data_IF_092869814542
#
_entry.id   IF_092869814542
#
_cell.length_a   1.000
_cell.length_b   1.000
_cell.length_c   1.000
_cell.angle_alpha   90.00
_cell.angle_beta   90.00
_cell.angle_gamma   90.00
#
_symmetry.space_group_name_H-M   'P 1'
#
loop_
_entity.id
_entity.type
_entity.pdbx_description
1 polymer ?
#
# COMPACT_ATOMS: atom_id res chain seq x y z
N UNK A 1 7.62 8.30 -17.30
CA UNK A 1 7.94 6.78 -16.73
C UNK A 1 7.35 6.41 -18.12
N UNK A 2 7.78 4.97 -18.59
CA UNK A 2 7.11 4.33 -19.27
C UNK A 2 5.79 3.50 -19.12
N UNK A 3 4.90 3.66 -19.35
CA UNK A 3 3.49 3.02 -19.25
C UNK A 3 3.49 1.81 -18.16
N UNK A 4 4.48 0.49 -19.29
CA UNK A 4 4.79 -0.30 -18.11
C UNK A 4 5.03 -0.40 -17.14
N UNK A 5 6.06 0.56 -16.53
CA UNK A 5 6.72 0.88 -15.45
C UNK A 5 5.93 1.13 -14.29
N UNK A 6 4.88 2.06 -14.72
CA UNK A 6 3.73 2.56 -13.84
C UNK A 6 2.67 1.43 -14.07
N UNK A 7 2.27 1.10 -14.99
CA UNK A 7 1.30 -0.58 -14.60
C UNK A 7 1.92 -1.40 -13.37
N UNK A 8 3.97 -1.88 -13.61
CA UNK A 8 4.04 -3.00 -12.43
C UNK A 8 4.20 -2.40 -11.72
N UNK A 9 4.25 -0.79 -11.34
CA UNK A 9 4.10 0.07 -10.00
C UNK A 9 2.94 -0.06 -9.02
N UNK A 10 1.77 -0.02 -9.97
CA UNK A 10 0.14 -0.46 -9.68
C UNK A 10 0.36 -1.43 -8.82
N UNK A 11 0.09 -2.34 -9.81
CA UNK A 11 -0.04 -4.04 -9.28
C UNK A 11 1.25 -4.48 -8.01
N UNK A 12 2.15 -3.89 -8.02
CA UNK A 12 3.30 -3.63 -6.26
C UNK A 12 2.56 -3.57 -5.66
N UNK A 13 1.63 -2.06 -5.60
CA UNK A 13 1.44 -1.18 -4.50
C UNK A 13 -0.11 -2.07 -4.76
N UNK A 14 -0.82 -2.32 -5.13
CA UNK A 14 -1.65 -3.09 -4.77
C UNK A 14 -1.66 -4.25 -3.91
N UNK A 15 -0.85 -5.33 -4.31
CA UNK A 15 -0.10 -6.18 -3.87
C UNK A 15 -0.10 -6.01 -2.38
N UNK A 16 0.60 -4.73 -1.66
CA UNK A 16 1.32 -4.40 -0.78
C UNK A 16 -0.25 -3.99 -0.13
N UNK A 17 -1.37 -3.43 -0.36
CA UNK A 17 -2.06 -3.54 0.29
C UNK A 17 -2.64 -4.20 0.41
N UNK A 18 -2.84 -5.50 -0.04
CA UNK A 18 -3.56 -6.48 -0.06
C UNK A 18 -2.42 -7.57 1.33
N UNK A 19 -1.49 -7.17 1.38
CA UNK A 19 -0.85 -8.02 2.54
C UNK A 19 -0.34 -7.29 3.69
N UNK A 20 -0.76 -5.69 3.84
CA UNK A 20 -0.63 -5.34 4.95
C UNK A 20 -2.16 -5.23 5.61
N UNK A 21 -3.04 -5.27 4.73
CA UNK A 21 -4.48 -4.99 5.22
C UNK A 21 -4.54 -6.72 6.03
N UNK A 22 -3.79 -8.45 5.15
CA UNK A 22 -3.45 -9.21 6.01
C UNK A 22 -2.95 -9.26 7.37
N UNK A 23 -2.06 -8.68 7.38
CA UNK A 23 -0.66 -8.30 8.77
C UNK A 23 -1.20 -7.64 9.55
N UNK A 24 -2.31 -6.45 9.10
CA UNK A 24 -3.25 -5.90 10.37
C UNK A 24 -4.18 -6.72 11.39
N UNK A 25 -5.11 -7.29 10.43
CA UNK A 25 -6.16 -8.41 11.20
C UNK A 25 -5.31 -9.34 11.77
N UNK A 26 -4.46 -9.79 11.68
CA UNK A 26 -2.99 -11.03 12.43
C UNK A 26 -2.63 -10.67 13.62
N UNK A 27 -2.44 -9.20 13.63
CA UNK A 27 -1.50 -8.84 15.10
C UNK A 27 -2.42 -8.39 16.00
N UNK A 28 -1.85 -8.94 17.13
CA UNK A 28 -2.77 -8.29 18.77
C UNK A 28 -2.71 -7.46 19.04
N UNK A 29 -3.71 -6.45 19.59
CA UNK A 29 -3.74 -5.28 20.04
C UNK A 29 -3.87 -5.30 21.24
N UNK A 30 -2.23 -5.52 21.42
CA UNK A 30 -1.37 -5.20 22.57
C UNK A 30 -0.29 -4.79 22.49
N UNK A 31 0.22 -4.12 21.07
CA UNK A 31 1.34 -3.12 20.88
C UNK A 31 0.85 -2.25 19.59
N UNK A 32 2.00 -1.43 19.46
CA UNK A 32 2.06 -0.33 18.57
C UNK A 32 2.53 -0.79 17.46
N UNK A 33 2.64 -2.46 17.19
CA UNK A 33 2.62 -3.40 15.56
C UNK A 33 1.26 -2.72 15.05
N UNK A 34 -0.43 -2.89 15.24
CA UNK A 34 -1.30 -2.29 14.47
C UNK A 34 -0.93 -0.66 13.78
N UNK A 35 -0.81 0.27 14.88
CA UNK A 35 -0.35 1.30 14.50
C UNK A 35 0.78 1.81 13.52
N UNK A 36 2.02 0.84 13.62
CA UNK A 36 2.84 0.95 12.21
C UNK A 36 2.25 0.59 10.76
N UNK A 37 1.66 -0.46 10.98
CA UNK A 37 1.03 -1.59 10.15
C UNK A 37 -0.15 -0.22 9.43
N UNK A 38 -0.77 0.71 9.94
CA UNK A 38 -1.78 1.32 9.55
C UNK A 38 -1.21 2.48 8.64
N UNK A 39 -0.17 3.16 10.00
CA UNK A 39 0.43 3.91 8.99
C UNK A 39 1.09 3.68 7.60
N UNK A 40 2.09 2.21 7.25
CA UNK A 40 2.74 2.19 5.82
C UNK A 40 1.63 1.84 5.24
N UNK A 41 0.38 1.55 5.58
CA UNK A 41 -0.75 1.55 4.53
C UNK A 41 -1.33 2.16 4.10
N UNK A 42 -0.97 3.67 4.93
CA UNK A 42 -1.62 5.25 4.32
C UNK A 42 -0.77 5.81 3.30
N UNK A 43 0.53 5.25 3.60
CA UNK A 43 1.91 5.65 2.70
C UNK A 43 1.31 4.86 1.64
N UNK A 44 1.53 3.77 1.11
CA UNK A 44 0.79 3.14 -0.03
C UNK A 44 -0.10 3.37 -0.65
N UNK A 45 -1.25 3.69 -0.09
CA UNK A 45 -2.72 4.06 -0.87
C UNK A 45 -2.23 5.99 -1.07
N UNK A 46 -1.50 6.83 -0.70
CA UNK A 46 -0.93 7.66 -1.37
C UNK A 46 -0.13 7.83 -2.40
N UNK A 47 0.52 6.46 -2.69
CA UNK A 47 1.70 6.20 -3.73
C UNK A 47 0.65 5.61 -4.65
N UNK A 48 -0.35 4.76 -4.40
CA UNK A 48 -1.28 4.27 -5.36
C UNK A 48 -2.36 5.74 -5.87
N UNK A 49 -2.24 6.76 -5.07
CA UNK A 49 -3.00 7.92 -5.67
C UNK A 49 -2.62 8.62 -6.31
N UNK A 50 -0.48 8.96 -6.41
CA UNK A 50 0.02 9.16 -7.63
C UNK A 50 0.64 8.68 -8.35
N UNK A 51 0.14 7.32 -8.32
CA UNK A 51 0.32 6.91 -9.84
C UNK A 51 -1.00 6.62 -10.76
N UNK A 52 -1.66 6.91 -9.87
CA UNK A 52 -3.41 6.66 -10.70
C UNK A 52 -3.37 8.48 -11.26
N UNK A 53 -2.77 9.12 -11.09
CA UNK A 53 -2.86 10.86 -11.06
C UNK A 53 -1.81 10.93 -12.11
N UNK A 54 -0.71 9.85 -12.62
CA UNK A 54 0.19 9.87 -13.29
C UNK A 54 -0.46 9.32 -14.94
N UNK A 55 -1.52 8.78 -14.77
CA UNK A 55 -1.96 8.20 -16.04
C UNK A 55 -3.06 9.03 -16.66
N UNK A 56 -2.98 10.24 -16.07
CA UNK A 56 -4.37 11.32 -16.72
C UNK A 56 -3.25 12.59 -16.99
#
# INVERSE_FOLDING_TARGET
MEELEIEVLKRLVEKALKELDEAYKRLPDVNNGKTYLWRGKERIRLMTKILNDMEG
#
